data_IF_329104449821
#
_entry.id   IF_329104449821
#
_cell.length_a   1.000
_cell.length_b   1.000
_cell.length_c   1.000
_cell.angle_alpha   90.00
_cell.angle_beta   90.00
_cell.angle_gamma   90.00
#
_symmetry.space_group_name_H-M   'P 1'
#
loop_
_entity.id
_entity.type
_entity.pdbx_description
1 polymer ?
#
# COMPACT_ATOMS: atom_id res chain seq x y z
N UNK A 1 11.87 -3.61 2.85
CA UNK A 1 12.65 -3.01 2.85
C UNK A 1 13.71 -3.46 1.22
N UNK A 2 14.84 -2.85 1.25
CA UNK A 2 15.13 -2.77 -0.22
C UNK A 2 15.43 -4.11 -0.62
N UNK A 3 16.18 -4.64 -1.80
CA UNK A 3 16.17 -6.01 -2.18
C UNK A 3 17.38 -5.80 -2.51
N UNK A 4 18.78 -5.87 -2.03
CA UNK A 4 20.12 -5.83 -2.69
C UNK A 4 20.77 -7.42 -3.04
N UNK A 5 21.08 -7.50 -4.46
CA UNK A 5 21.95 -8.47 -4.83
C UNK A 5 23.54 -7.94 -4.08
N UNK A 6 23.66 -9.05 -3.70
CA UNK A 6 24.48 -9.09 -2.68
C UNK A 6 25.94 -9.35 -3.71
N UNK A 7 26.30 -10.56 -4.92
CA UNK A 7 26.83 -11.02 -5.76
C UNK A 7 27.48 -9.64 -6.74
N UNK A 8 26.59 -8.94 -7.44
CA UNK A 8 26.64 -7.76 -8.00
C UNK A 8 26.91 -6.75 -7.10
N UNK A 9 26.66 -6.44 -5.97
CA UNK A 9 26.35 -5.32 -4.77
C UNK A 9 25.56 -4.34 -5.54
N UNK A 10 24.60 -4.38 -5.94
CA UNK A 10 23.44 -3.41 -6.40
C UNK A 10 22.20 -3.51 -6.00
N UNK A 11 21.22 -2.45 -6.16
CA UNK A 11 19.75 -2.30 -5.15
C UNK A 11 19.38 -2.91 -6.38
N UNK A 12 18.29 -4.09 -6.28
CA UNK A 12 17.50 -4.52 -7.66
C UNK A 12 16.30 -3.95 -7.07
N UNK A 13 15.76 -3.84 -6.39
CA UNK A 13 14.37 -3.32 -5.84
C UNK A 13 14.12 -2.01 -4.58
N UNK A 14 13.56 -1.31 -4.54
CA UNK A 14 13.27 0.01 -3.30
C UNK A 14 12.17 0.00 -3.76
N UNK A 15 11.53 -0.27 -2.63
CA UNK A 15 9.72 -0.33 -2.05
C UNK A 15 9.66 1.25 -1.46
N UNK A 16 8.11 1.65 -1.27
CA UNK A 16 7.95 2.68 -1.19
C UNK A 16 8.86 2.76 0.29
N UNK A 17 9.11 4.43 0.92
CA UNK A 17 9.71 4.43 2.21
C UNK A 17 8.82 4.43 3.27
N UNK A 18 9.64 4.05 4.52
CA UNK A 18 8.11 3.83 5.42
C UNK A 18 7.45 5.10 6.00
N UNK A 19 6.87 5.42 6.01
CA UNK A 19 5.67 6.68 6.49
C UNK A 19 5.66 6.43 7.90
N UNK A 20 5.85 7.61 8.65
CA UNK A 20 6.08 8.42 9.61
C UNK A 20 4.54 8.23 10.01
N UNK A 21 3.79 7.80 10.93
CA UNK A 21 2.13 8.09 11.01
C UNK A 21 1.75 9.15 12.05
N UNK A 22 0.60 9.86 11.80
CA UNK A 22 0.40 11.58 12.34
C UNK A 22 -1.03 10.81 12.57
N UNK A 23 -0.90 11.28 13.64
CA UNK A 23 -2.37 10.96 14.66
C UNK A 23 -3.60 12.52 14.20
N UNK A 24 -3.34 13.63 13.89
CA UNK A 24 -3.58 14.49 13.51
C UNK A 24 -3.96 15.42 12.51
N UNK A 25 -5.10 15.05 11.48
CA UNK A 25 -5.20 15.55 10.26
C UNK A 25 -5.34 16.83 10.02
N UNK A 26 -5.26 17.56 11.01
CA UNK A 26 -5.59 19.31 11.27
C UNK A 26 -4.38 20.13 11.17
N UNK A 27 -3.54 19.32 11.72
CA UNK A 27 -2.39 19.85 12.01
C UNK A 27 -1.09 19.47 10.48
N UNK A 28 -1.74 18.10 10.17
CA UNK A 28 -1.12 18.27 8.83
C UNK A 28 -1.50 18.74 7.50
N UNK A 29 -3.14 19.26 7.92
CA UNK A 29 -3.68 19.95 6.65
C UNK A 29 -2.75 21.76 7.32
N UNK A 30 -2.91 21.87 7.84
CA UNK A 30 -2.16 23.31 8.77
C UNK A 30 -0.75 23.08 8.15
N UNK A 31 -0.20 22.11 7.96
CA UNK A 31 1.14 22.61 8.14
C UNK A 31 1.20 22.61 6.87
N UNK A 32 0.18 21.37 5.21
CA UNK A 32 0.23 21.86 3.95
C UNK A 32 0.12 23.34 3.80
N UNK A 33 -0.86 24.23 4.41
CA UNK A 33 -1.35 25.30 4.12
C UNK A 33 -0.22 26.54 4.06
N UNK A 34 0.42 26.24 5.58
CA UNK A 34 1.67 26.79 5.23
C UNK A 34 2.61 26.68 4.47
N UNK A 35 2.80 25.96 3.97
CA UNK A 35 4.15 25.26 2.73
C UNK A 35 3.77 25.11 1.25
N UNK A 36 2.90 25.71 1.01
CA UNK A 36 2.42 26.67 0.06
C UNK A 36 3.20 27.78 -0.41
N UNK A 37 2.99 28.48 0.81
CA UNK A 37 4.09 29.44 0.84
C UNK A 37 5.99 29.20 0.65
N UNK A 38 5.87 27.82 0.58
CA UNK A 38 7.63 27.63 0.93
C UNK A 38 7.84 27.17 -0.71
N UNK A 39 7.23 26.59 -1.59
CA UNK A 39 6.86 26.08 -2.68
C UNK A 39 7.72 24.29 -2.54
N UNK A 40 7.25 23.84 -1.70
CA UNK A 40 7.46 22.51 -1.15
C UNK A 40 6.38 21.56 -2.11
N UNK A 41 6.12 21.18 -3.65
CA UNK A 41 5.32 20.54 -4.07
C UNK A 41 4.78 19.38 -2.66
N UNK A 42 4.18 18.73 -2.26
CA UNK A 42 2.83 17.68 -1.54
C UNK A 42 1.96 17.11 -2.51
N UNK A 43 2.52 15.48 -2.51
CA UNK A 43 1.66 14.59 -2.96
C UNK A 43 0.60 13.87 -2.00
N UNK A 44 -0.52 13.97 -1.84
CA UNK A 44 -1.62 13.48 -1.34
C UNK A 44 -2.26 11.99 -1.94
N UNK A 45 -2.23 11.00 -1.36
CA UNK A 45 -2.82 9.81 -2.28
C UNK A 45 -3.57 9.43 -1.44
N UNK A 46 -4.24 8.09 -1.47
CA UNK A 46 -5.31 7.24 -0.97
C UNK A 46 -4.47 6.43 -0.45
N UNK A 47 -4.61 6.18 0.84
CA UNK A 47 -4.03 4.77 1.54
C UNK A 47 -4.31 3.58 1.31
N UNK A 48 -4.26 3.06 0.44
CA UNK A 48 -5.31 1.65 -0.45
C UNK A 48 -5.42 0.64 1.11
N UNK A 49 -6.23 0.28 1.40
CA UNK A 49 -6.39 -1.35 2.22
C UNK A 49 -5.96 -2.79 1.38
N UNK A 50 -5.01 -3.21 1.87
CA UNK A 50 -4.20 -4.28 0.87
C UNK A 50 -2.93 -4.47 1.42
N UNK A 51 -2.63 -6.00 0.85
CA UNK A 51 -1.09 -6.19 0.95
C UNK A 51 -0.33 -5.64 -0.09
N UNK A 52 1.15 -5.14 0.14
CA UNK A 52 2.33 -4.59 -0.43
C UNK A 52 2.62 -5.51 -1.70
N UNK A 53 3.13 -5.89 -2.52
CA UNK A 53 3.90 -6.20 -3.11
C UNK A 53 4.71 -5.36 -4.20
N UNK A 54 6.33 -6.02 -4.17
CA UNK A 54 6.70 -5.44 -5.29
C UNK A 54 7.39 -6.50 -6.15
N UNK A 55 7.69 -5.68 -7.39
CA UNK A 55 7.71 -6.35 -8.84
C UNK A 55 8.87 -5.47 -9.46
N UNK A 56 10.19 -6.62 -9.46
CA UNK A 56 11.25 -6.04 -10.05
C UNK A 56 11.92 -6.77 -11.30
N UNK A 57 13.04 -6.72 -12.02
CA UNK A 57 13.24 -7.33 -12.59
C UNK A 57 15.05 -7.88 -12.50
N UNK A 58 15.18 -9.51 -12.34
CA UNK A 58 16.43 -9.57 -12.08
C UNK A 58 16.77 -11.11 -12.61
N UNK A 59 17.78 -11.32 -13.09
CA UNK A 59 18.22 -12.27 -13.51
C UNK A 59 17.73 -13.10 -14.79
N UNK A 60 17.36 -12.12 -15.72
CA UNK A 60 16.52 -12.49 -16.65
C UNK A 60 14.84 -12.61 -16.93
N UNK A 61 14.18 -12.74 -15.40
CA UNK A 61 12.90 -13.12 -14.75
C UNK A 61 12.56 -11.66 -14.20
N UNK A 62 11.04 -11.78 -14.08
CA UNK A 62 10.40 -11.11 -13.30
C UNK A 62 10.05 -11.64 -12.16
N UNK A 63 10.47 -10.75 -10.86
CA UNK A 63 10.31 -11.22 -9.59
C UNK A 63 9.36 -10.89 -8.87
N UNK A 64 8.51 -11.10 -7.85
CA UNK A 64 7.87 -10.20 -6.79
C UNK A 64 8.04 -10.55 -5.49
N UNK A 65 8.17 -9.80 -4.55
CA UNK A 65 8.17 -9.59 -2.83
C UNK A 65 7.18 -9.32 -2.13
N UNK A 66 6.81 -9.75 -0.65
CA UNK A 66 6.32 -9.01 -0.21
C UNK A 66 7.55 -8.24 0.42
N UNK A 67 7.12 -7.57 1.66
CA UNK A 67 7.68 -6.70 2.92
C UNK A 67 8.95 -7.28 3.03
N UNK A 68 8.83 -8.75 3.62
CA UNK A 68 9.26 -9.86 4.50
C UNK A 68 9.82 -10.97 3.54
N UNK A 69 9.19 -11.14 2.47
CA UNK A 69 9.33 -12.51 1.98
C UNK A 69 9.56 -12.31 0.26
N UNK A 70 10.96 -12.51 -0.36
CA UNK A 70 10.70 -12.91 -1.67
C UNK A 70 10.59 -14.18 -1.88
N UNK A 71 9.71 -13.90 -3.63
CA UNK A 71 8.53 -14.70 -4.15
C UNK A 71 7.72 -14.42 -3.44
N UNK A 72 7.24 -13.91 -2.36
CA UNK A 72 5.80 -13.44 -1.54
C UNK A 72 4.90 -14.99 -1.60
N UNK A 73 5.71 -16.20 -1.36
CA UNK A 73 5.17 -17.30 -0.89
C UNK A 73 4.66 -17.38 0.72
N UNK A 74 4.43 -16.12 1.27
CA UNK A 74 3.78 -16.23 2.76
C UNK A 74 2.55 -15.99 2.17
N UNK A 75 1.11 -15.97 3.30
CA UNK A 75 0.28 -15.81 3.34
C UNK A 75 -0.11 -15.44 4.77
N UNK A 76 -1.39 -14.54 4.97
CA UNK A 76 -1.73 -14.06 6.41
C UNK A 76 -2.29 -14.95 7.22
N UNK A 77 -3.08 -16.15 6.07
CA UNK A 77 -3.82 -17.03 7.33
C UNK A 77 -3.34 -18.53 6.51
N UNK A 78 -2.02 -19.15 6.34
CA UNK A 78 -1.67 -20.10 5.99
C UNK A 78 -1.84 -20.69 5.24
N UNK A 79 -3.34 -20.11 4.16
CA UNK A 79 -3.85 -20.85 3.19
C UNK A 79 -3.66 -20.52 1.53
N UNK A 80 -3.76 -19.52 1.34
CA UNK A 80 -3.12 -19.10 -0.24
C UNK A 80 -1.87 -17.72 -0.21
N UNK A 81 -0.86 -18.45 -0.44
CA UNK A 81 0.37 -17.48 -1.04
C UNK A 81 -0.06 -16.26 -1.38
N UNK A 82 0.46 -15.37 -1.02
CA UNK A 82 0.01 -13.79 -1.82
C UNK A 82 0.68 -14.22 -3.25
N UNK A 83 1.50 -14.76 -3.82
CA UNK A 83 2.21 -14.63 -5.20
C UNK A 83 1.11 -15.88 -6.18
N UNK A 84 0.23 -16.39 -5.42
CA UNK A 84 -1.00 -16.82 -6.01
C UNK A 84 -1.92 -16.20 -6.07
N UNK A 85 -2.28 -15.24 -4.76
CA UNK A 85 -3.57 -14.20 -5.53
C UNK A 85 -2.94 -13.04 -6.13
N UNK A 86 -1.59 -13.08 -6.04
CA UNK A 86 -1.05 -11.96 -7.63
C UNK A 86 -1.32 -12.29 -9.10
N UNK A 87 -1.34 -13.45 -9.23
CA UNK A 87 -1.70 -14.11 -10.59
C UNK A 87 -2.43 -14.43 -10.60
N UNK A 88 -3.27 -14.71 -9.91
CA UNK A 88 -4.57 -14.77 -10.07
C UNK A 88 -5.40 -13.72 -10.90
N UNK A 89 -4.71 -12.38 -10.51
CA UNK A 89 -6.01 -10.97 -10.69
C UNK A 89 -5.37 -10.91 -12.37
N UNK A 90 -4.04 -11.43 -13.39
CA UNK A 90 -3.84 -10.52 -14.39
C UNK A 90 -3.19 -11.96 -15.07
N UNK A 91 -2.89 -13.11 -14.99
CA UNK A 91 -1.82 -13.64 -15.70
C UNK A 91 -0.79 -13.29 -15.44
N UNK A 92 0.20 -13.79 -16.52
CA UNK A 92 1.90 -13.11 -16.60
C UNK A 92 1.97 -12.57 -17.85
N UNK A 93 1.09 -12.33 -18.81
CA UNK A 93 1.38 -11.56 -20.08
C UNK A 93 1.55 -10.27 -19.78
N UNK A 94 0.94 -9.44 -19.37
CA UNK A 94 1.22 -7.98 -19.05
C UNK A 94 2.71 -7.34 -18.48
N UNK A 95 3.80 -8.51 -17.81
CA UNK A 95 4.68 -7.85 -17.18
C UNK A 95 5.91 -7.71 -18.57
N UNK A 96 5.01 -7.89 -19.38
CA UNK A 96 6.08 -8.03 -20.69
C UNK A 96 5.82 -6.56 -20.81
N UNK A 97 4.96 -5.81 -20.83
CA UNK A 97 4.82 -4.38 -21.12
C UNK A 97 5.85 -3.37 -19.72
N UNK A 98 6.18 -3.92 -18.91
CA UNK A 98 6.72 -3.26 -17.77
C UNK A 98 8.23 -2.87 -18.14
N UNK A 99 8.86 -1.76 -17.81
CA UNK A 99 10.15 -0.81 -18.13
C UNK A 99 11.18 -2.13 -17.03
N UNK A 100 11.95 -2.88 -17.67
CA UNK A 100 12.83 -3.43 -16.84
C UNK A 100 13.85 -3.34 -15.86
N UNK A 101 14.26 -1.52 -16.46
CA UNK A 101 15.11 -0.91 -15.33
C UNK A 101 14.31 0.12 -14.22
N UNK A 102 13.04 -0.53 -14.28
CA UNK A 102 11.60 -0.22 -13.26
C UNK A 102 11.85 -1.35 -12.08
N UNK A 103 11.29 -1.00 -10.94
CA UNK A 103 10.49 -1.60 -9.69
C UNK A 103 9.20 -0.65 -9.48
N UNK A 104 8.55 -2.09 -9.27
CA UNK A 104 6.71 -1.40 -9.12
C UNK A 104 6.60 -2.10 -7.08
N UNK A 105 5.71 -0.99 -6.83
CA UNK A 105 5.08 -1.31 -6.10
C UNK A 105 3.67 -1.19 -5.87
N UNK A 106 2.77 -2.34 -5.85
CA UNK A 106 1.39 -2.32 -5.75
C UNK A 106 0.82 -3.03 -4.69
N UNK A 107 -0.38 -2.52 -4.35
CA UNK A 107 -1.28 -2.80 -3.17
C UNK A 107 -2.16 -3.87 -3.88
N UNK A 108 -2.09 -4.88 -3.43
CA UNK A 108 -2.89 -6.36 -3.66
C UNK A 108 -4.02 -6.53 -2.93
N UNK A 109 -5.47 -6.52 -3.86
CA UNK A 109 -6.89 -6.32 -3.06
C UNK A 109 -7.08 -7.90 -3.17
N UNK A 110 -7.78 -8.67 -2.71
CA UNK A 110 -7.68 -9.93 -3.08
C UNK A 110 -9.02 -10.36 -2.05
N UNK A 111 -9.58 -10.93 -2.52
CA UNK A 111 -11.20 -11.75 -1.28
C UNK A 111 -10.46 -12.41 -0.50
N UNK A 112 -10.16 -13.23 -0.65
CA UNK A 112 -9.08 -14.37 0.40
C UNK A 112 -8.20 -13.32 1.22
N UNK A 113 -7.81 -12.20 1.16
CA UNK A 113 -6.62 -11.81 1.76
C UNK A 113 -7.18 -10.36 2.09
N UNK A 114 -8.63 -9.91 2.70
CA UNK A 114 -9.34 -8.95 3.53
C UNK A 114 -8.77 -8.58 4.54
N UNK A 115 -8.67 -7.73 4.57
CA UNK A 115 -8.25 -6.94 6.16
C UNK A 115 -9.32 -5.85 6.98
N UNK A 116 -9.78 -5.07 6.49
CA UNK A 116 -10.88 -4.21 6.84
C UNK A 116 -12.10 -3.83 5.76
N UNK A 117 -11.19 -3.20 4.35
CA UNK A 117 -12.05 -2.58 3.78
C UNK A 117 -12.92 -4.13 2.97
N UNK A 118 -14.07 -3.63 2.69
CA UNK A 118 -14.62 -4.43 1.67
C UNK A 118 -14.08 -4.77 0.14
N UNK A 119 -13.91 -5.89 -0.54
CA UNK A 119 -13.24 -6.01 -1.57
C UNK A 119 -14.30 -6.72 -2.59
N UNK A 120 -15.01 -5.81 -3.51
CA UNK A 120 -15.65 -6.25 -4.47
C UNK A 120 -15.38 -7.14 -5.37
N UNK A 121 -13.98 -6.61 -6.13
CA UNK A 121 -13.33 -7.31 -7.17
C UNK A 121 -12.11 -7.36 -6.25
N UNK A 122 -11.08 -8.84 -7.17
CA UNK A 122 -9.73 -8.52 -6.79
C UNK A 122 -9.16 -8.32 -7.79
N UNK A 123 -8.02 -6.93 -7.68
CA UNK A 123 -7.15 -6.50 -8.26
C UNK A 123 -5.94 -5.83 -7.57
N UNK A 124 -5.37 -5.21 -8.68
CA UNK A 124 -4.38 -4.55 -7.64
C UNK A 124 -3.71 -3.19 -8.49
N UNK A 125 -3.22 -2.27 -7.47
CA UNK A 125 -3.57 -0.88 -7.57
C UNK A 125 -2.01 -0.70 -7.98
N UNK A 126 -1.12 -0.11 -8.40
CA UNK A 126 -0.02 0.94 -8.93
C UNK A 126 0.08 2.02 -7.45
N UNK A 127 1.42 1.93 -6.61
CA UNK A 127 1.41 2.98 -6.44
C UNK A 127 2.60 3.49 -5.98
N UNK A 128 3.47 3.19 -6.73
CA UNK A 128 4.93 3.69 -6.64
C UNK A 128 5.72 3.04 -7.89
N UNK A 129 6.58 3.87 -8.41
CA UNK A 129 7.71 3.09 -9.25
C UNK A 129 9.33 4.07 -9.47
N UNK A 130 9.97 2.89 -9.24
CA UNK A 130 11.48 3.79 -8.76
C UNK A 130 12.30 3.12 -10.67
N UNK A 131 12.87 3.63 -10.93
CA UNK A 131 13.75 3.74 -12.12
C UNK A 131 15.11 3.24 -11.45
N UNK A 132 15.52 2.02 -11.45
CA UNK A 132 16.85 1.36 -10.55
C UNK A 132 17.91 1.82 -11.02
N UNK A 133 17.82 2.17 -12.83
CA UNK A 133 19.17 2.86 -13.08
C UNK A 133 19.99 4.28 -12.40
N UNK A 134 18.47 5.28 -12.71
CA UNK A 134 18.80 6.45 -12.33
C UNK A 134 18.45 6.64 -10.94
N UNK A 135 17.92 6.07 -10.57
CA UNK A 135 17.86 5.85 -8.69
C UNK A 135 17.22 7.05 -8.21
N UNK A 136 15.90 7.60 -9.06
CA UNK A 136 14.38 8.13 -8.73
C UNK A 136 13.42 7.51 -8.96
N UNK A 137 12.60 7.87 -8.05
CA UNK A 137 11.09 7.91 -7.89
C UNK A 137 10.47 8.42 -9.34
N UNK A 138 9.61 7.75 -9.96
CA UNK A 138 8.70 8.63 -10.79
C UNK A 138 8.23 9.21 -10.25
N UNK A 139 7.85 10.64 -10.70
CA UNK A 139 6.70 11.45 -11.03
C UNK A 139 5.44 11.07 -11.13
N UNK A 140 5.19 10.03 -11.97
CA UNK A 140 4.59 9.75 -13.31
C UNK A 140 4.35 8.73 -12.93
N UNK A 141 3.28 7.72 -12.78
CA UNK A 141 3.10 6.10 -13.05
C UNK A 141 2.85 5.54 -14.68
N UNK A 142 3.61 4.70 -14.47
CA UNK A 142 3.14 4.24 -16.39
C UNK A 142 2.15 4.02 -15.72
N UNK A 143 0.84 3.88 -17.30
CA UNK A 143 -0.30 3.11 -17.69
C UNK A 143 0.08 1.58 -17.78
N UNK A 144 -0.69 0.82 -17.02
CA UNK A 144 -0.93 -0.52 -17.17
C UNK A 144 -1.97 -1.10 -17.64
N UNK A 145 -2.31 -1.18 -18.57
CA UNK A 145 -3.63 -2.04 -19.06
C UNK A 145 -4.26 -2.63 -18.02
N UNK A 146 -5.79 -2.70 -17.60
CA UNK A 146 -5.97 -3.06 -16.29
C UNK A 146 -5.75 -3.01 -15.08
N UNK A 147 -4.83 -2.05 -14.65
CA UNK A 147 -4.35 -1.83 -13.45
C UNK A 147 -4.74 -0.52 -13.21
N UNK A 148 -4.80 -0.13 -11.93
CA UNK A 148 -5.88 1.30 -11.39
C UNK A 148 -4.15 1.65 -10.90
N UNK A 149 -4.11 3.23 -11.23
CA UNK A 149 -3.00 3.81 -10.83
C UNK A 149 -3.41 4.19 -9.80
N UNK A 150 -2.74 4.81 -8.49
CA UNK A 150 -3.06 6.25 -7.04
C UNK A 150 -2.41 7.12 -7.86
N UNK A 151 -3.63 7.71 -7.92
CA UNK A 151 -3.51 9.01 -8.44
C UNK A 151 -3.54 9.80 -7.07
N UNK A 152 -2.28 11.07 -6.88
CA UNK A 152 -2.92 12.88 -6.50
C UNK A 152 -4.38 12.81 -5.93
N UNK A 153 -4.83 13.35 -4.52
CA UNK A 153 -5.94 13.91 -4.72
C UNK A 153 -5.76 15.55 -4.76
N UNK A 154 -6.39 16.04 -4.62
CA UNK A 154 -6.29 17.53 -4.14
C UNK A 154 -7.11 17.71 -2.78
N UNK A 155 -6.29 18.37 -2.00
CA UNK A 155 -6.07 19.11 -0.79
C UNK A 155 -7.65 19.20 -0.18
N UNK A 156 -8.62 19.82 -0.95
CA UNK A 156 -10.04 20.03 -0.47
C UNK A 156 -10.47 19.00 -0.38
N UNK A 157 -10.08 17.68 -1.33
CA UNK A 157 -10.71 16.43 -1.01
C UNK A 157 -10.50 15.80 0.20
N UNK A 158 -9.56 16.21 0.60
CA UNK A 158 -8.86 15.68 1.73
C UNK A 158 -9.78 16.61 3.06
N UNK A 159 -9.88 17.37 3.00
CA UNK A 159 -10.69 18.51 3.83
C UNK A 159 -11.97 18.08 4.08
N UNK A 160 -12.61 17.68 3.20
CA UNK A 160 -14.14 17.33 2.63
C UNK A 160 -14.35 15.97 3.59
N UNK A 161 -13.36 15.29 3.56
CA UNK A 161 -13.29 13.36 4.07
C UNK A 161 -12.69 13.71 5.42
N UNK A 162 -11.97 15.10 6.21
CA UNK A 162 -11.89 15.23 7.36
C UNK A 162 -13.16 15.53 8.08
N UNK A 163 -14.04 16.45 7.52
CA UNK A 163 -15.47 17.28 7.93
C UNK A 163 -16.41 15.71 7.60
N UNK A 164 -16.46 14.63 7.23
CA UNK A 164 -17.18 13.65 7.52
C UNK A 164 -17.23 12.22 8.67
N UNK A 165 -17.86 11.75 8.56
CA UNK A 165 -18.55 10.61 9.86
C UNK A 165 -17.98 9.64 8.09
N UNK A 166 -16.46 9.32 8.82
CA UNK A 166 -15.18 8.92 7.87
C UNK A 166 -15.59 7.59 7.67
N UNK A 167 -16.09 6.65 7.02
CA UNK A 167 -16.16 5.02 6.85
C UNK A 167 -15.05 4.67 7.06
N UNK A 168 -14.98 3.30 7.90
CA UNK A 168 -14.18 2.60 7.96
C UNK A 168 -13.07 1.81 7.24
N UNK A 169 -13.97 1.57 5.82
CA UNK A 169 -13.95 1.23 4.86
C UNK A 169 -12.81 2.38 3.99
N UNK A 170 -12.20 3.70 4.33
CA UNK A 170 -11.30 4.34 3.93
C UNK A 170 -10.22 4.10 4.72
N UNK A 171 -8.95 3.65 4.63
CA UNK A 171 -8.13 2.89 5.65
C UNK A 171 -7.31 5.06 5.73
N UNK A 172 -7.22 5.64 5.22
CA UNK A 172 -6.71 7.01 5.85
C UNK A 172 -5.79 7.68 3.96
N UNK A 173 -4.94 8.11 4.38
CA UNK A 173 -3.95 8.61 3.23
C UNK A 173 -2.31 8.71 3.67
N UNK A 174 -1.90 9.15 2.55
CA UNK A 174 -0.14 9.79 2.21
C UNK A 174 0.06 10.04 1.95
N UNK A 175 0.84 11.08 2.73
CA UNK A 175 1.12 12.61 2.15
C UNK A 175 2.86 12.21 1.64
N UNK A 176 3.41 12.43 0.81
CA UNK A 176 4.69 12.72 0.00
C UNK A 176 5.26 14.10 -0.44
N UNK A 177 6.16 14.56 0.12
CA UNK A 177 7.31 15.58 0.08
C UNK A 177 8.74 15.23 -0.02
N UNK A 178 9.39 15.70 -0.92
CA UNK A 178 10.94 15.13 -1.08
C UNK A 178 10.59 14.14 -0.64
N UNK A 179 11.86 13.70 0.21
CA UNK A 179 12.19 12.05 0.45
C UNK A 179 11.22 11.61 1.82
N UNK A 180 10.06 12.81 1.89
CA UNK A 180 9.62 12.36 3.39
C UNK A 180 8.08 11.47 3.09
N UNK A 181 7.58 10.89 3.98
CA UNK A 181 6.38 10.04 4.08
C UNK A 181 5.71 10.75 4.94
N UNK A 182 4.39 10.74 5.11
CA UNK A 182 3.47 10.58 6.28
C UNK A 182 2.33 9.91 5.64
N UNK A 183 1.76 8.79 6.91
CA UNK A 183 0.51 8.46 6.80
C UNK A 183 -1.05 9.19 7.95
N UNK A 184 -1.64 9.50 7.56
CA UNK A 184 -2.74 9.60 8.38
C UNK A 184 -3.96 8.62 8.01
N UNK A 185 -4.23 7.86 9.07
CA UNK A 185 -4.80 6.54 9.19
C UNK A 185 -6.13 6.83 9.89
N UNK A 186 -7.04 6.65 9.34
CA UNK A 186 -8.28 6.62 9.42
C UNK A 186 -8.56 5.97 11.12
N UNK A 187 -9.23 6.76 12.01
CA UNK A 187 -9.29 5.93 13.82
C UNK A 187 -10.30 5.27 13.44
N UNK A 188 -11.58 5.31 12.43
CA UNK A 188 -12.21 4.07 12.57
C UNK A 188 -12.17 2.70 11.69
N UNK A 189 -11.03 2.93 10.99
CA UNK A 189 -10.62 1.99 10.36
C UNK A 189 -9.39 1.14 11.19
N UNK A 190 -8.48 2.05 11.99
CA UNK A 190 -8.17 1.61 13.23
C UNK A 190 -8.68 0.78 14.48
N UNK A 191 -9.80 1.32 14.87
CA UNK A 191 -11.06 0.93 15.98
C UNK A 191 -11.27 -0.71 14.83
N UNK A 192 -11.68 -0.67 13.79
CA UNK A 192 -12.04 -2.08 13.03
C UNK A 192 -11.34 -3.12 13.18
N UNK A 193 -10.22 -2.54 12.29
CA UNK A 193 -8.87 -3.47 12.18
C UNK A 193 -8.25 -3.73 13.53
N UNK A 194 -8.72 -3.48 14.75
CA UNK A 194 -8.30 -3.83 16.21
C UNK A 194 -9.24 -4.70 16.55
N UNK A 195 -10.38 -5.01 15.65
CA UNK A 195 -11.44 -5.96 15.83
C UNK A 195 -11.12 -7.60 15.50
N UNK A 196 -9.97 -7.21 14.48
CA UNK A 196 -9.48 -8.38 13.78
C UNK A 196 -8.55 -8.90 14.52
N UNK A 197 -8.68 -10.03 15.82
CA UNK A 197 -7.59 -10.84 16.78
C UNK A 197 -6.85 -11.52 15.55
N UNK A 198 -5.63 -11.50 16.57
CA UNK A 198 -4.84 -12.81 15.78
C UNK A 198 -4.52 -13.80 15.69
N UNK A 199 -5.99 -14.61 16.04
CA UNK A 199 -6.49 -16.14 15.80
C UNK A 199 -7.20 -16.32 14.43
N UNK A 200 -6.73 -17.41 13.79
CA UNK A 200 -7.02 -17.89 12.92
C UNK A 200 -8.62 -18.47 12.73
N UNK A 201 -9.11 -18.51 13.91
CA UNK A 201 -10.17 -19.27 14.39
C UNK A 201 -11.49 -18.29 14.92
N UNK A 202 -12.68 -18.02 14.26
CA UNK A 202 -13.24 -17.35 14.19
C UNK A 202 -14.13 -17.39 15.43
N UNK A 203 -14.38 -18.21 16.33
CA UNK A 203 -14.90 -18.56 17.48
C UNK A 203 -14.07 -17.80 18.40
N UNK A 204 -12.93 -18.47 18.75
CA UNK A 204 -11.76 -17.83 19.88
C UNK A 204 -11.71 -16.33 19.43
N UNK A 205 -12.36 -15.55 18.32
CA UNK A 205 -11.70 -14.05 18.23
C UNK A 205 -13.34 -13.78 18.74
N UNK A 206 -14.28 -14.14 18.50
CA UNK A 206 -16.06 -13.88 19.21
C UNK A 206 -15.86 -13.92 20.52
N UNK A 207 -15.24 -14.99 21.54
CA UNK A 207 -14.77 -15.13 22.92
C UNK A 207 -14.15 -14.15 23.45
N UNK A 208 -12.99 -13.91 22.80
CA UNK A 208 -11.93 -12.89 23.16
C UNK A 208 -12.46 -11.23 23.33
N UNK A 209 -13.24 -10.64 22.40
CA UNK A 209 -13.81 -9.58 21.91
C UNK A 209 -15.01 -9.53 23.11
N UNK A 210 -15.74 -10.20 23.39
CA UNK A 210 -16.67 -10.24 24.24
C UNK A 210 -15.84 -10.16 25.87
N UNK A 211 -15.00 -11.19 26.08
CA UNK A 211 -14.32 -10.67 27.02
C UNK A 211 -13.56 -9.39 27.42
N UNK A 212 -13.58 -8.94 26.56
CA UNK A 212 -12.81 -7.59 26.01
C UNK A 212 -13.52 -6.50 26.09
N UNK A 213 -15.18 -6.71 26.50
CA UNK A 213 -16.33 -5.80 25.94
C UNK A 213 -16.02 -4.79 25.07
N UNK A 214 -15.53 -5.37 23.70
CA UNK A 214 -15.43 -4.94 22.62
C UNK A 214 -16.87 -5.41 21.61
N UNK A 215 -17.36 -6.24 22.13
CA UNK A 215 -19.06 -6.22 21.46
C UNK A 215 -20.12 -6.26 22.59
N UNK A 216 -20.85 -5.44 22.30
CA UNK A 216 -22.06 -5.37 22.88
C UNK A 216 -23.17 -6.58 22.64
#
# INVERSE_FOLDING_TARGET
GAIIDYKNKRVVCIPPLKADDVTDLYSLLNRANCEVETGIDRLYQPLIDGTMINMFYHNDEWMISTRSNIGAKNSWDGKVPFHEMFKEIHGCEWFNQLNKDNCYSFILRHKKNRIVSEIENNGICLVESHNMKENICLAELPEIENIVNIFAIPVEQLVAYSNSELYYGIKGFTIKYGMMRENWINPNYVYVEGLKMNHNHKFLNYIELRQKKKLT
#
